data_IF_861545596730
#
_entry.id   IF_861545596730
#
_cell.length_a   1.000
_cell.length_b   1.000
_cell.length_c   1.000
_cell.angle_alpha   90.00
_cell.angle_beta   90.00
_cell.angle_gamma   90.00
#
_symmetry.space_group_name_H-M   'P 1'
#
loop_
_entity.id
_entity.type
_entity.pdbx_description
1 polymer ?
#
# COMPACT_ATOMS: atom_id res chain seq x y z
N UNK A 1 -9.24 24.29 2.97
CA UNK A 1 -8.31 22.65 3.59
C UNK A 1 -9.28 22.20 2.33
N UNK A 2 -8.16 21.58 1.30
CA UNK A 2 -9.06 20.44 0.18
C UNK A 2 -8.90 19.31 0.78
N UNK A 3 -8.71 18.53 1.41
CA UNK A 3 -9.05 17.61 2.43
C UNK A 3 -10.38 17.23 2.96
N UNK A 4 -10.67 18.41 3.36
CA UNK A 4 -12.29 18.70 3.94
C UNK A 4 -12.97 18.21 2.99
N UNK A 5 -12.86 19.06 2.28
CA UNK A 5 -14.05 18.98 0.63
C UNK A 5 -13.82 17.91 0.10
N UNK A 6 -12.77 17.32 0.00
CA UNK A 6 -13.11 15.58 -0.55
C UNK A 6 -12.92 14.29 0.19
N UNK A 7 -12.33 14.94 1.57
CA UNK A 7 -12.16 13.51 2.19
C UNK A 7 -13.09 12.16 1.84
N UNK A 8 -14.68 12.30 1.70
CA UNK A 8 -15.59 11.77 1.93
C UNK A 8 -16.35 11.36 0.54
N UNK A 9 -16.06 11.57 -0.48
CA UNK A 9 -16.35 11.73 -1.70
C UNK A 9 -15.57 10.85 -2.94
N UNK A 10 -16.42 9.87 -2.91
CA UNK A 10 -15.54 8.87 -4.22
C UNK A 10 -16.17 9.18 -5.59
N UNK A 11 -16.88 9.97 -6.02
CA UNK A 11 -17.75 10.41 -6.82
C UNK A 11 -16.99 11.91 -7.47
N UNK A 12 -16.52 11.92 -8.92
CA UNK A 12 -17.03 13.21 -9.34
C UNK A 12 -17.77 13.90 -9.47
N UNK A 13 -17.73 15.47 -9.14
CA UNK A 13 -18.64 16.53 -9.18
C UNK A 13 -19.68 15.98 -10.64
N UNK A 14 -21.00 16.23 -10.01
CA UNK A 14 -22.15 15.82 -10.84
C UNK A 14 -22.10 14.56 -11.92
N UNK A 15 -21.33 13.33 -11.17
CA UNK A 15 -21.67 11.97 -11.99
C UNK A 15 -22.57 12.08 -11.52
N UNK A 16 -24.09 11.02 -12.33
CA UNK A 16 -25.19 10.42 -12.53
C UNK A 16 -25.19 9.43 -11.47
N UNK A 17 -25.91 8.87 -10.75
CA UNK A 17 -25.54 7.80 -10.52
C UNK A 17 -24.91 7.21 -8.86
N UNK A 18 -23.49 8.06 -8.91
CA UNK A 18 -22.54 8.11 -7.87
C UNK A 18 -22.98 8.43 -6.37
N UNK A 19 -22.98 7.59 -5.04
CA UNK A 19 -23.13 8.29 -4.32
C UNK A 19 -22.39 8.93 -3.57
N UNK A 20 -22.24 9.54 -2.55
CA UNK A 20 -21.23 10.42 -1.70
C UNK A 20 -21.04 9.48 -0.31
N UNK A 21 -20.23 8.46 -0.45
CA UNK A 21 -20.12 7.66 1.24
C UNK A 21 -19.79 8.34 2.28
N UNK A 22 -20.95 9.19 2.74
CA UNK A 22 -21.13 9.88 3.86
C UNK A 22 -20.65 9.41 5.45
N UNK A 23 -21.62 8.29 5.03
CA UNK A 23 -22.22 7.67 6.53
C UNK A 23 -21.19 6.30 6.68
N UNK A 24 -20.07 6.49 7.35
CA UNK A 24 -19.10 5.40 7.13
C UNK A 24 -19.15 4.70 8.55
N UNK A 25 -19.48 3.67 8.47
CA UNK A 25 -18.79 2.89 9.30
C UNK A 25 -17.03 2.51 9.23
N UNK A 26 -16.40 2.75 10.47
CA UNK A 26 -15.02 2.27 11.12
C UNK A 26 -14.34 0.96 10.11
N UNK A 27 -14.92 0.63 8.65
CA UNK A 27 -14.53 -0.52 8.00
C UNK A 27 -12.90 -0.46 7.68
N UNK A 28 -11.98 0.39 8.34
CA UNK A 28 -11.13 0.97 8.47
C UNK A 28 -10.19 1.42 7.86
N UNK A 29 -9.57 1.71 8.40
CA UNK A 29 -7.85 2.44 8.17
C UNK A 29 -7.05 1.74 6.98
N UNK A 30 -7.52 0.15 6.45
CA UNK A 30 -6.85 -0.42 6.03
C UNK A 30 -7.57 -0.38 4.60
N UNK A 31 -8.63 0.15 4.69
CA UNK A 31 -9.91 -0.19 3.41
C UNK A 31 -8.91 1.18 2.93
N UNK A 32 -9.38 2.58 3.03
CA UNK A 32 -9.17 3.17 2.47
C UNK A 32 -10.47 4.16 2.12
N UNK A 33 -11.32 3.14 2.01
CA UNK A 33 -12.56 3.38 0.97
C UNK A 33 -13.49 4.42 1.62
N UNK A 34 -13.66 3.85 3.01
CA UNK A 34 -14.91 4.88 3.57
C UNK A 34 -14.29 5.60 5.32
N UNK A 35 -12.58 5.48 5.18
CA UNK A 35 -12.13 6.50 6.16
C UNK A 35 -12.20 8.13 5.69
N UNK A 36 -11.53 8.80 6.91
CA UNK A 36 -11.58 10.17 5.79
C UNK A 36 -10.05 10.51 5.37
N UNK A 37 -9.36 9.45 6.38
CA UNK A 37 -7.90 9.78 5.31
C UNK A 37 -7.83 8.99 3.86
N UNK A 38 -8.08 9.47 2.84
CA UNK A 38 -7.95 9.04 1.80
C UNK A 38 -7.05 9.83 0.45
N UNK A 39 -6.20 9.32 -0.20
CA UNK A 39 -5.27 9.93 -1.28
C UNK A 39 -6.22 10.67 -1.97
N UNK A 40 -5.89 12.12 -2.45
CA UNK A 40 -6.69 13.28 -3.13
C UNK A 40 -6.24 12.91 -4.98
N UNK A 41 -7.03 12.32 -5.33
CA UNK A 41 -6.85 12.35 -6.64
C UNK A 41 -7.24 13.67 -7.14
N UNK A 42 -6.40 13.92 -8.44
CA UNK A 42 -6.32 14.70 -9.43
C UNK A 42 -8.35 14.48 -10.12
N UNK A 43 -8.80 15.84 -10.72
CA UNK A 43 -10.10 15.55 -10.86
C UNK A 43 -10.43 14.81 -11.98
N UNK A 44 -9.39 14.87 -12.77
CA UNK A 44 -9.36 13.82 -14.36
C UNK A 44 -9.03 12.67 -13.89
N UNK A 45 -8.88 11.93 -12.79
CA UNK A 45 -8.88 10.54 -12.64
C UNK A 45 -9.97 9.88 -11.31
N UNK A 46 -10.93 10.80 -10.91
CA UNK A 46 -11.93 10.47 -10.07
C UNK A 46 -13.07 9.46 -10.93
N UNK A 47 -13.45 9.23 -12.12
CA UNK A 47 -13.64 8.45 -12.97
C UNK A 47 -12.87 6.70 -12.70
N UNK A 48 -11.84 6.97 -13.37
CA UNK A 48 -11.02 5.91 -12.92
C UNK A 48 -10.95 5.13 -11.67
N UNK A 49 -11.11 5.72 -10.53
CA UNK A 49 -11.10 5.11 -9.27
C UNK A 49 -12.14 4.70 -9.07
N UNK A 50 -13.32 5.45 -9.32
CA UNK A 50 -14.61 4.59 -9.41
C UNK A 50 -14.93 3.60 -9.84
N UNK A 51 -14.49 3.80 -11.23
CA UNK A 51 -14.27 2.31 -11.83
C UNK A 51 -13.52 0.80 -11.61
N UNK A 52 -12.52 1.37 -10.77
CA UNK A 52 -11.63 0.44 -10.04
C UNK A 52 -12.25 -0.02 -8.83
N UNK A 53 -12.61 0.80 -8.03
CA UNK A 53 -13.74 0.48 -6.73
C UNK A 53 -14.60 -0.10 -7.20
N UNK A 54 -15.41 -0.17 -8.22
CA UNK A 54 -17.02 -0.58 -8.14
C UNK A 54 -16.34 -1.69 -8.89
N UNK A 55 -15.39 -2.58 -9.60
CA UNK A 55 -15.02 -3.57 -10.25
C UNK A 55 -14.03 -4.31 -9.79
N UNK A 56 -13.66 -4.08 -8.42
CA UNK A 56 -12.88 -4.29 -7.60
C UNK A 56 -12.00 -5.88 -7.36
N UNK A 57 -13.07 -7.04 -7.82
CA UNK A 57 -12.67 -8.48 -7.96
C UNK A 57 -12.10 -8.47 -9.30
N UNK A 58 -12.29 -7.61 -10.17
CA UNK A 58 -11.89 -8.08 -11.89
C UNK A 58 -10.63 -7.22 -12.06
N UNK A 59 -10.93 -6.07 -11.61
CA UNK A 59 -9.89 -5.03 -11.62
C UNK A 59 -8.52 -4.93 -10.78
N UNK A 60 -8.76 -5.53 -9.35
CA UNK A 60 -7.39 -5.59 -8.44
C UNK A 60 -6.76 -7.06 -8.79
N UNK A 61 -5.00 -6.22 -9.08
CA UNK A 61 -4.45 -7.24 -9.95
C UNK A 61 -3.97 -8.31 -9.01
N UNK A 62 -4.10 -8.13 -7.76
CA UNK A 62 -3.88 -9.28 -6.46
C UNK A 62 -4.43 -10.62 -6.51
N UNK A 63 -6.14 -10.00 -7.00
CA UNK A 63 -6.58 -11.32 -7.48
C UNK A 63 -6.73 -12.24 -9.10
N UNK A 64 -5.50 -11.43 -9.57
CA UNK A 64 -4.83 -12.46 -10.37
C UNK A 64 -3.12 -12.85 -9.85
N UNK A 65 -3.08 -13.26 -8.78
CA UNK A 65 -1.63 -13.09 -8.20
C UNK A 65 -0.50 -12.50 -7.97
N UNK A 66 -0.66 -10.88 -8.62
CA UNK A 66 0.12 -9.91 -8.41
C UNK A 66 0.55 -9.72 -7.37
N UNK A 67 2.36 -9.28 -6.88
CA UNK A 67 2.29 -8.81 -5.30
C UNK A 67 1.69 -7.61 -5.14
N UNK A 68 1.49 -7.81 -4.18
CA UNK A 68 0.56 -6.82 -3.42
C UNK A 68 1.72 -4.90 -3.76
N UNK A 69 2.31 -4.97 -3.33
CA UNK A 69 3.57 -4.09 -3.49
C UNK A 69 3.42 -3.40 -2.43
N UNK A 70 4.11 -1.76 -2.02
CA UNK A 70 4.09 -1.07 -1.13
C UNK A 70 3.65 0.27 -2.08
N UNK A 71 2.31 0.66 -1.07
CA UNK A 71 2.55 0.40 0.87
C UNK A 71 1.30 -0.71 1.07
N UNK A 72 0.54 -0.99 0.10
CA UNK A 72 -0.55 -2.01 0.46
C UNK A 72 -0.35 -3.13 1.10
N UNK A 73 0.95 -4.18 0.68
CA UNK A 73 2.04 -5.07 1.72
C UNK A 73 1.72 -4.52 3.47
N UNK A 74 1.71 -3.02 3.34
CA UNK A 74 1.68 -2.93 5.08
C UNK A 74 2.75 -3.32 5.83
N UNK A 75 3.01 -3.18 6.98
CA UNK A 75 4.05 -3.61 8.29
C UNK A 75 4.29 -5.12 7.69
N UNK A 76 5.74 -4.94 8.04
CA UNK A 76 6.05 -6.75 8.05
C UNK A 76 6.31 -7.38 8.92
N UNK A 77 6.44 -8.28 8.53
CA UNK A 77 6.00 -9.35 9.96
C UNK A 77 7.17 -9.53 10.80
N UNK A 78 8.61 -10.00 9.81
CA UNK A 78 9.75 -9.96 10.52
C UNK A 78 10.95 -9.06 9.70
N UNK A 79 11.63 -8.40 10.57
CA UNK A 79 12.41 -7.58 9.70
C UNK A 79 14.26 -8.30 10.58
N UNK A 80 14.96 -8.45 9.85
CA UNK A 80 16.31 -8.44 9.55
C UNK A 80 17.01 -7.67 8.99
N UNK A 81 18.03 -7.24 10.25
CA UNK A 81 18.65 -6.91 10.07
C UNK A 81 20.50 -6.94 9.88
N UNK A 82 21.18 -5.98 8.85
CA UNK A 82 22.58 -6.40 8.74
C UNK A 82 23.21 -4.71 8.78
N UNK A 83 24.60 -4.80 9.21
CA UNK A 83 25.01 -3.40 8.97
C UNK A 83 25.03 -2.47 7.26
N UNK A 84 24.40 -3.30 6.46
CA UNK A 84 24.82 -2.66 5.30
C UNK A 84 23.44 -3.01 4.69
N UNK A 85 21.99 -3.74 5.13
CA UNK A 85 20.74 -4.06 4.75
C UNK A 85 20.08 -4.25 5.82
N UNK A 86 18.87 -4.31 5.15
CA UNK A 86 17.01 -4.66 6.13
C UNK A 86 16.94 -5.60 4.97
N UNK A 87 15.88 -6.96 5.97
CA UNK A 87 15.22 -7.88 4.82
C UNK A 87 13.79 -7.64 5.51
N UNK A 88 13.07 -7.44 5.14
CA UNK A 88 11.40 -7.28 5.37
C UNK A 88 10.97 -8.47 4.78
N UNK A 89 10.20 -9.26 5.80
CA UNK A 89 9.53 -10.54 5.30
C UNK A 89 8.09 -10.29 5.53
N UNK A 90 7.22 -11.00 4.73
CA UNK A 90 5.72 -10.59 4.95
C UNK A 90 4.79 -11.61 4.53
N UNK A 91 4.08 -11.84 5.23
CA UNK A 91 3.00 -13.06 4.90
C UNK A 91 1.65 -12.76 4.54
N UNK A 92 0.84 -13.19 3.79
CA UNK A 92 -0.61 -13.26 3.35
C UNK A 92 -1.47 -14.04 3.30
N UNK A 93 -2.48 -14.48 3.99
CA UNK A 93 -3.58 -15.36 3.64
C UNK A 93 -3.63 -16.03 2.14
N UNK A 94 -3.36 -15.04 1.15
CA UNK A 94 -3.61 -15.53 0.01
C UNK A 94 -1.87 -15.75 -0.85
N UNK A 95 -1.42 -15.53 -0.32
CA UNK A 95 0.06 -15.56 -1.79
C UNK A 95 1.15 -16.29 -1.11
N UNK A 96 2.11 -16.53 -1.25
CA UNK A 96 3.40 -16.91 -0.90
C UNK A 96 4.34 -15.86 -0.24
N UNK A 97 5.27 -15.86 0.03
CA UNK A 97 5.81 -14.97 1.28
C UNK A 97 6.31 -14.06 0.20
N UNK A 98 6.17 -12.82 0.31
CA UNK A 98 7.05 -11.68 0.00
C UNK A 98 7.93 -11.32 0.65
N UNK A 99 9.42 -10.58 0.04
CA UNK A 99 10.41 -10.09 1.23
C UNK A 99 10.61 -9.44 0.19
N UNK A 100 11.16 -8.20 0.56
CA UNK A 100 12.11 -6.94 0.60
C UNK A 100 13.27 -6.60 0.91
N UNK A 101 14.20 -6.88 -0.12
CA UNK A 101 15.94 -5.95 0.45
C UNK A 101 15.91 -4.67 0.30
N UNK A 102 16.27 -4.24 1.46
CA UNK A 102 16.60 -2.48 1.87
C UNK A 102 17.82 -2.10 2.33
N UNK A 103 18.77 -1.74 0.90
CA UNK A 103 20.24 -1.29 1.35
C UNK A 103 19.92 -0.27 1.83
N UNK A 104 20.75 -0.07 3.30
CA UNK A 104 21.06 0.74 4.05
C UNK A 104 22.73 1.25 4.10
N UNK A 105 23.30 0.82 3.36
CA UNK A 105 25.05 1.52 3.21
C UNK A 105 25.03 2.66 2.16
N UNK A 106 23.81 3.80 2.34
CA UNK A 106 23.85 5.07 1.67
C UNK A 106 24.19 5.05 0.52
N UNK A 107 23.52 4.35 -0.47
CA UNK A 107 24.05 4.32 -1.63
C UNK A 107 22.49 5.26 -2.38
N UNK A 108 22.32 5.64 -3.59
CA UNK A 108 21.59 5.92 -4.11
C UNK A 108 20.32 5.06 -4.68
N UNK A 109 19.56 5.40 -5.61
CA UNK A 109 18.60 4.67 -6.30
C UNK A 109 19.21 4.39 -7.49
N UNK A 110 18.85 3.48 -8.32
CA UNK A 110 19.42 2.77 -9.62
C UNK A 110 18.28 3.16 -10.50
N UNK A 111 19.47 4.24 -11.05
CA UNK A 111 18.55 5.21 -12.26
C UNK A 111 17.99 4.11 -13.05
N UNK A 112 18.59 2.99 -13.93
CA UNK A 112 18.27 2.02 -14.42
C UNK A 112 17.67 0.64 -14.01
N UNK A 113 17.02 0.91 -12.57
CA UNK A 113 15.55 0.00 -12.27
C UNK A 113 14.77 -0.20 -12.70
N UNK A 114 14.34 -1.56 -13.29
CA UNK A 114 13.19 -2.31 -13.60
C UNK A 114 11.83 -2.29 -13.21
N UNK A 115 10.90 -1.38 -13.95
CA UNK A 115 9.80 -1.31 -12.71
C UNK A 115 9.00 -2.05 -12.14
N UNK A 116 9.14 -2.48 -10.81
CA UNK A 116 8.43 -3.48 -10.18
C UNK A 116 7.34 -3.24 -9.44
N UNK A 117 6.47 -3.80 -8.61
CA UNK A 117 5.12 -3.42 -7.57
C UNK A 117 6.01 -3.06 -6.08
N UNK A 118 7.31 -3.17 -5.79
CA UNK A 118 7.99 -3.18 -4.86
C UNK A 118 9.09 -1.89 -4.84
N UNK A 119 9.44 -1.01 -6.17
CA UNK A 119 10.55 -0.51 -6.56
C UNK A 119 11.56 -1.04 -6.09
N UNK A 120 12.10 0.64 -5.90
CA UNK A 120 14.10 0.08 -5.68
C UNK A 120 14.05 0.63 -4.65
N UNK A 121 14.21 -0.15 -3.01
CA UNK A 121 14.07 0.83 -2.17
C UNK A 121 15.37 1.07 -1.68
N UNK A 122 15.63 2.46 -1.34
CA UNK A 122 17.07 2.55 -0.47
C UNK A 122 16.07 3.11 1.25
N UNK A 123 17.13 2.69 2.29
CA UNK A 123 17.21 2.88 3.68
C UNK A 123 18.00 4.12 4.22
N UNK A 124 17.84 4.53 5.12
CA UNK A 124 19.02 5.49 6.03
C UNK A 124 18.10 6.08 7.69
N UNK A 125 19.31 6.00 8.14
CA UNK A 125 18.58 6.71 10.10
C UNK A 125 18.42 7.89 10.06
N UNK A 126 17.15 8.12 10.33
CA UNK A 126 17.12 9.11 10.98
C UNK A 126 17.28 9.50 12.56
N UNK A 127 17.85 9.36 13.10
CA UNK A 127 18.19 9.27 14.48
C UNK A 127 17.80 7.69 14.64
N UNK A 128 16.86 7.59 15.55
CA UNK A 128 15.65 5.98 16.07
C UNK A 128 14.62 5.37 14.42
N UNK A 129 14.85 6.39 13.65
CA UNK A 129 13.88 5.71 12.75
C UNK A 129 14.53 5.47 11.66
N UNK A 130 14.40 4.50 11.17
CA UNK A 130 14.83 3.69 9.99
C UNK A 130 13.97 4.38 8.68
N UNK A 131 14.31 5.37 7.48
CA UNK A 131 12.99 5.64 6.95
C UNK A 131 13.71 4.59 5.53
N UNK A 132 12.95 4.36 5.00
CA UNK A 132 12.90 3.38 3.50
C UNK A 132 12.15 4.68 2.38
N UNK A 133 13.12 4.65 1.56
CA UNK A 133 12.02 5.97 0.09
C UNK A 133 12.64 4.67 -0.78
N UNK A 134 11.43 4.49 -1.49
CA UNK A 134 11.29 3.80 -2.99
C UNK A 134 10.58 4.23 -3.80
N UNK A 135 11.15 4.00 -5.02
CA UNK A 135 10.82 4.70 -6.64
C UNK A 135 10.71 3.63 -7.54
N UNK A 136 10.79 3.79 -8.54
CA UNK A 136 10.72 2.61 -9.58
C UNK A 136 9.53 1.58 -9.43
N UNK A 137 8.72 2.32 -9.68
CA UNK A 137 7.38 1.20 -9.54
C UNK A 137 6.73 1.20 -10.77
N UNK A 138 5.91 -0.09 -11.32
CA UNK A 138 5.76 -0.36 -12.04
C UNK A 138 3.87 0.38 -12.21
N UNK A 139 2.94 0.97 -13.14
CA UNK A 139 1.34 1.33 -12.96
C UNK A 139 0.33 0.20 -12.78
N UNK A 140 1.09 -0.65 -11.99
CA UNK A 140 -0.19 -1.80 -12.34
C UNK A 140 -0.50 -1.80 -10.35
N UNK A 141 0.30 -2.10 -10.07
CA UNK A 141 -0.11 -1.97 -8.14
C UNK A 141 -1.31 -1.03 -7.66
N UNK A 142 -2.14 -1.29 -6.42
CA UNK A 142 -2.54 -0.09 -6.22
C UNK A 142 -2.09 0.01 -4.69
N UNK A 143 -2.40 0.92 -4.09
CA UNK A 143 -1.68 1.71 -3.39
C UNK A 143 -2.50 1.35 -2.09
N UNK A 144 -3.67 0.55 -1.58
CA UNK A 144 -4.45 -0.08 -0.95
C UNK A 144 -5.48 -1.19 -0.99
N UNK A 145 -5.62 -2.08 -0.25
CA UNK A 145 -6.71 -3.41 -1.01
C UNK A 145 -8.09 -3.38 -1.46
N UNK A 146 -8.37 -1.76 -1.04
CA UNK A 146 -9.98 -1.53 -1.70
C UNK A 146 -9.89 0.16 -1.98
N UNK A 147 -11.03 0.51 -2.90
CA UNK A 147 -11.14 2.35 -3.18
C UNK A 147 -11.02 2.35 -4.64
N UNK A 148 -9.98 0.84 -5.61
CA UNK A 148 -9.62 1.57 -6.85
C UNK A 148 -8.10 2.40 -6.97
N UNK A 149 -8.07 2.41 -5.56
CA UNK A 149 -6.43 3.86 -5.73
C UNK A 149 -5.09 3.31 -6.32
N UNK A 150 -5.73 3.37 -7.51
CA UNK A 150 -4.20 3.46 -8.12
C UNK A 150 -3.16 4.20 -8.34
N UNK A 151 -2.02 4.26 -9.00
CA UNK A 151 -0.61 5.07 -9.06
C UNK A 151 -0.10 5.32 -10.27
N UNK A 152 0.76 5.80 -10.96
CA UNK A 152 1.57 6.21 -11.96
C UNK A 152 2.79 5.46 -11.50
N UNK A 153 3.71 5.41 -12.69
CA UNK A 153 5.17 5.56 -12.67
C UNK A 153 5.95 6.25 -11.58
N UNK A 154 5.37 7.47 -11.59
CA UNK A 154 6.01 8.57 -10.33
C UNK A 154 6.06 8.19 -9.28
N UNK A 155 5.42 7.00 -9.06
CA UNK A 155 5.15 6.32 -7.59
C UNK A 155 6.44 6.78 -6.46
N UNK A 156 6.38 7.57 -5.67
CA UNK A 156 7.35 7.54 -4.71
C UNK A 156 6.46 6.96 -3.29
N UNK A 157 7.04 6.05 -2.37
CA UNK A 157 6.54 5.70 -0.87
C UNK A 157 7.89 5.93 -0.26
N UNK A 158 7.53 7.05 1.01
CA UNK A 158 8.20 7.10 1.99
C UNK A 158 7.50 6.13 3.11
N UNK A 159 8.49 5.32 4.40
CA UNK A 159 7.91 4.33 4.62
C UNK A 159 9.17 4.85 6.38
N UNK A 160 8.73 5.17 7.23
CA UNK A 160 9.29 5.44 8.36
C UNK A 160 8.93 4.04 9.72
N UNK A 161 9.90 3.75 10.18
CA UNK A 161 9.95 2.63 10.89
C UNK A 161 10.88 3.08 12.21
N UNK A 162 9.98 3.19 13.67
CA UNK A 162 10.54 3.45 14.79
C UNK A 162 10.27 2.56 16.26
N UNK A 163 11.13 1.98 16.46
CA UNK A 163 10.69 0.44 17.54
C UNK A 163 11.33 1.34 19.06
N UNK A 164 10.22 1.26 19.69
CA UNK A 164 10.48 1.41 21.27
C UNK A 164 10.17 0.29 21.84
N UNK A 165 11.05 -0.45 22.58
CA UNK A 165 11.21 -1.16 23.26
C UNK A 165 10.36 -2.75 22.45
N UNK A 166 8.86 -3.29 22.71
CA UNK A 166 8.82 -4.19 22.23
C UNK A 166 7.04 -3.48 21.06
N UNK A 167 7.41 -2.44 21.34
CA UNK A 167 7.26 -1.59 20.03
C UNK A 167 7.44 -0.87 18.88
N UNK A 168 6.68 -1.29 17.55
CA UNK A 168 6.85 -0.88 16.11
C UNK A 168 6.21 0.40 15.64
N UNK A 169 6.42 1.89 15.47
CA UNK A 169 5.62 2.36 15.55
C UNK A 169 5.89 2.59 13.57
N UNK A 170 4.90 2.42 12.19
CA UNK A 170 5.35 2.43 11.13
C UNK A 170 4.10 3.51 10.78
N UNK A 171 5.07 4.58 9.80
CA UNK A 171 3.89 5.56 9.10
C UNK A 171 4.59 5.61 7.58
N UNK A 172 3.87 5.72 6.68
CA UNK A 172 3.74 5.56 5.49
C UNK A 172 3.40 7.12 4.48
N UNK A 173 3.87 7.96 3.70
CA UNK A 173 3.58 9.19 2.90
C UNK A 173 3.81 8.40 1.80
N UNK A 174 2.53 8.80 1.09
CA UNK A 174 2.76 8.45 -0.78
C UNK A 174 2.48 9.91 -1.24
N UNK A 175 3.56 9.79 -2.53
CA UNK A 175 3.76 10.72 -3.56
C UNK A 175 3.52 10.68 -4.98
N UNK A 176 2.79 11.09 -5.53
CA UNK A 176 2.39 10.88 -6.85
C UNK A 176 2.06 11.73 -7.58
N UNK A 177 2.96 12.84 -8.04
CA UNK A 177 2.43 14.05 -8.87
C UNK A 177 1.61 14.11 -9.98
N UNK A 178 1.44 12.78 -10.81
CA UNK A 178 0.69 12.90 -12.00
C UNK A 178 -0.30 11.97 -12.06
N UNK A 179 -0.84 11.70 -10.35
CA UNK A 179 -2.41 11.55 -10.21
C UNK A 179 -2.70 11.82 -9.17
N UNK A 180 -1.94 12.29 -7.93
CA UNK A 180 -2.31 12.83 -6.41
C UNK A 180 -2.27 14.59 -6.62
N UNK A 181 -3.19 15.06 -5.96
CA UNK A 181 -2.87 16.68 -5.96
C UNK A 181 -2.05 16.86 -4.89
N UNK A 182 -1.34 16.20 -3.79
CA UNK A 182 -0.80 16.47 -2.61
C UNK A 182 -0.12 15.23 -2.15
N UNK A 183 0.81 15.22 -1.65
CA UNK A 183 1.15 13.62 -0.74
C UNK A 183 -0.04 12.94 0.27
N UNK A 184 -0.06 12.12 0.54
CA UNK A 184 -0.57 11.38 0.84
C UNK A 184 -0.29 10.70 2.17
N UNK A 185 -0.21 11.24 3.67
CA UNK A 185 -0.21 10.09 4.67
C UNK A 185 -0.75 9.67 5.20
N UNK A 186 -0.98 8.27 5.29
CA UNK A 186 -1.74 7.19 5.78
C UNK A 186 -1.46 7.51 7.19
N UNK A 187 -2.66 6.51 7.89
CA UNK A 187 -2.79 6.28 9.26
C UNK A 187 -1.36 5.68 9.64
N UNK A 188 -0.89 6.21 10.67
CA UNK A 188 0.27 5.85 11.59
C UNK A 188 -0.19 4.44 12.26
N UNK A 189 0.63 2.90 12.21
CA UNK A 189 0.12 2.09 12.48
C UNK A 189 1.58 1.95 13.70
N UNK A 190 0.61 0.98 14.32
CA UNK A 190 1.48 0.53 15.85
C UNK A 190 1.29 -1.38 15.89
N UNK A 191 2.86 -1.68 15.98
CA UNK A 191 2.74 -3.22 15.94
C UNK A 191 3.07 -3.31 17.45
N UNK A 192 3.37 -4.64 18.04
CA UNK A 192 4.16 -5.10 19.05
C UNK A 192 4.51 -6.06 18.78
N UNK A 193 6.03 -6.45 19.05
CA UNK A 193 6.60 -7.70 19.22
C UNK A 193 5.78 -8.88 19.50
N UNK A 194 5.96 -9.59 18.79
CA UNK A 194 5.50 -11.46 19.31
C UNK A 194 6.52 -11.82 20.59
N UNK A 195 5.96 -11.99 21.45
CA UNK A 195 7.08 -12.89 22.82
C UNK A 195 7.27 -14.20 22.77
N UNK A 196 6.98 -14.73 21.64
CA UNK A 196 7.03 -16.20 21.54
C UNK A 196 8.61 -16.35 20.66
N UNK A 197 9.12 -16.62 21.19
CA UNK A 197 10.50 -17.09 20.52
C UNK A 197 10.78 -17.86 19.77
N UNK A 198 9.15 -18.85 19.50
CA UNK A 198 9.34 -19.97 18.90
C UNK A 198 8.44 -19.63 17.23
N UNK A 199 8.10 -18.25 17.66
CA UNK A 199 6.74 -17.64 16.34
C UNK A 199 7.98 -17.76 15.21
N UNK A 200 7.10 -18.27 13.94
CA UNK A 200 7.76 -18.58 12.69
C UNK A 200 6.29 -18.04 11.46
N UNK A 201 6.93 -17.74 10.54
CA UNK A 201 6.20 -16.96 9.25
C UNK A 201 5.28 -18.22 8.95
N UNK A 202 3.89 -18.32 9.30
CA UNK A 202 3.53 -19.70 8.16
C UNK A 202 3.40 -19.52 6.91
N UNK A 203 3.30 -20.91 6.48
CA UNK A 203 3.21 -20.95 5.10
C UNK A 203 2.37 -20.44 4.30
N UNK A 204 2.27 -19.35 3.30
CA UNK A 204 1.12 -18.99 2.44
C UNK A 204 0.20 -20.07 1.84
N UNK A 205 -0.92 -19.85 1.32
CA UNK A 205 -1.78 -20.12 0.74
C UNK A 205 -1.62 -20.01 -0.96
N UNK A 206 -1.47 -21.07 -1.73
CA UNK A 206 -1.19 -21.35 -2.91
C UNK A 206 -2.43 -20.00 -3.65
N UNK A 207 -2.34 -19.02 -3.95
CA UNK A 207 -2.92 -18.07 -5.08
C UNK A 207 -3.83 -18.67 -6.16
N UNK A 208 -3.81 -19.71 -6.74
CA UNK A 208 -4.70 -20.23 -8.01
C UNK A 208 -6.21 -20.54 -8.15
N UNK A 209 -6.54 -21.31 -7.12
CA UNK A 209 -7.87 -21.56 -6.69
C UNK A 209 -8.51 -20.34 -6.99
N UNK A 210 -8.51 -19.83 -5.88
CA UNK A 210 -8.99 -18.42 -5.27
C UNK A 210 -9.26 -17.35 -5.91
N UNK A 211 -8.64 -16.95 -7.06
CA UNK A 211 -8.07 -15.89 -8.19
C UNK A 211 -9.11 -16.39 -8.90
N UNK A 212 -9.38 -17.30 -9.42
CA UNK A 212 -10.18 -18.17 -10.42
C UNK A 212 -11.82 -17.75 -10.11
N UNK A 213 -12.09 -18.42 -8.41
CA UNK A 213 -13.38 -18.28 -8.26
C UNK A 213 -14.38 -16.75 -8.19
N UNK A 214 -13.06 -15.56 -8.08
CA UNK A 214 -12.97 -14.52 -7.48
C UNK A 214 -13.14 -13.12 -8.77
N UNK A 215 -12.36 -13.73 -9.73
CA UNK A 215 -12.35 -12.84 -10.79
C UNK A 215 -13.41 -12.93 -12.05
N UNK A 216 -13.69 -14.23 -11.99
CA UNK A 216 -15.32 -14.74 -12.48
C UNK A 216 -17.00 -14.23 -12.08
N UNK A 217 -16.57 -13.96 -10.71
CA UNK A 217 -17.50 -13.74 -9.98
C UNK A 217 -18.38 -12.04 -10.64
N UNK A 218 -17.74 -11.45 -10.66
CA UNK A 218 -17.66 -9.72 -10.89
C UNK A 218 -18.65 -9.17 -10.09
N UNK A 219 -19.09 -9.53 -8.67
CA UNK A 219 -19.90 -9.38 -7.65
C UNK A 219 -18.75 -8.81 -6.58
N UNK A 220 -19.31 -7.66 -6.14
CA UNK A 220 -19.29 -6.98 -5.02
C UNK A 220 -18.77 -7.15 -3.73
N UNK A 221 -17.93 -7.83 -3.07
CA UNK A 221 -18.04 -8.95 -1.85
C UNK A 221 -17.81 -7.22 -0.63
#
# INVERSE_FOLDING_TARGET
>A
DIVRLFPSRRCAPNQIGCRDNTNQSNDGEFTGRTGPNRPLYRPEHWDKVQYLDYDTNFSDPMFRCYPEGVPRVGVPLKIVQTENEAVFFYSRLVRDHDYRVIPIDGRAHDPDWFPGFYGDPVGHWEGDTLVVDTVGFNDIGWLTARGGYFHSYELRVIERFRRDGDTLHYQVTVEDPEVLLEPWTMNAQVMRLNPDPTASIPEGVPCRDYDEAVTVSRIRH
#
